data_IF_291355324742
#
_entry.id   IF_291355324742
#
_cell.length_a   1.000
_cell.length_b   1.000
_cell.length_c   1.000
_cell.angle_alpha   90.00
_cell.angle_beta   90.00
_cell.angle_gamma   90.00
#
_symmetry.space_group_name_H-M   'P 1'
#
loop_
_entity.id
_entity.type
_entity.pdbx_description
1 polymer ?
#
# COMPACT_ATOMS: atom_id res chain seq x y z
N UNK A 1 33.33 -0.06 3.81
CA UNK A 1 32.64 -1.39 3.40
C UNK A 1 31.50 -1.74 3.38
N UNK A 2 30.52 -1.90 4.34
CA UNK A 2 29.29 -1.79 4.22
C UNK A 2 28.35 -0.79 3.29
N UNK A 3 28.39 0.87 3.75
CA UNK A 3 27.71 1.61 2.90
C UNK A 3 27.86 1.23 1.73
N UNK A 4 29.39 1.05 1.02
CA UNK A 4 29.08 0.95 -0.46
C UNK A 4 28.05 0.35 -1.27
N UNK A 5 27.88 -1.66 -0.19
CA UNK A 5 27.43 -2.54 -0.65
C UNK A 5 25.70 -2.07 -0.87
N UNK A 6 25.30 -1.26 0.63
CA UNK A 6 23.95 -1.17 0.62
C UNK A 6 23.80 0.08 -0.70
N UNK A 7 24.44 0.99 -0.88
CA UNK A 7 23.82 1.96 -2.21
C UNK A 7 23.72 1.34 -2.73
N UNK A 8 24.90 0.61 -3.80
CA UNK A 8 25.02 -0.10 -5.01
C UNK A 8 23.16 -1.16 -4.81
N UNK A 9 22.76 -1.54 -4.21
CA UNK A 9 21.17 -2.21 -3.76
C UNK A 9 20.44 -1.96 -3.85
N UNK A 10 20.52 -0.03 -3.38
CA UNK A 10 19.52 0.81 -3.41
C UNK A 10 19.84 1.48 -4.81
N UNK A 11 20.96 1.55 -5.38
CA UNK A 11 20.89 2.16 -6.82
C UNK A 11 20.04 1.04 -7.61
N UNK A 12 20.40 -0.09 -7.73
CA UNK A 12 19.81 -1.31 -8.47
C UNK A 12 18.39 -1.20 -8.69
N UNK A 13 17.55 -1.23 -7.44
CA UNK A 13 16.63 -1.54 -6.94
C UNK A 13 15.67 0.02 -7.10
N UNK A 14 16.30 1.21 -7.52
CA UNK A 14 15.60 2.11 -8.21
C UNK A 14 15.48 2.28 -9.75
N UNK A 15 16.59 1.78 -9.62
CA UNK A 15 16.69 1.99 -11.29
C UNK A 15 15.16 0.78 -12.00
N UNK A 16 15.15 -0.31 -11.34
CA UNK A 16 14.19 -1.58 -11.34
C UNK A 16 12.82 -0.66 -11.19
N UNK A 17 12.51 0.33 -10.23
CA UNK A 17 11.33 1.26 -10.57
C UNK A 17 11.09 2.42 -11.30
N UNK A 18 12.23 2.72 -11.89
CA UNK A 18 12.53 3.75 -12.93
C UNK A 18 11.89 2.97 -14.21
N UNK A 19 12.18 1.70 -14.43
CA UNK A 19 11.82 0.58 -15.69
C UNK A 19 10.13 1.01 -15.58
N UNK A 20 9.58 0.79 -14.32
CA UNK A 20 8.27 0.15 -13.99
C UNK A 20 7.18 1.45 -14.31
N UNK A 21 7.78 2.83 -13.80
CA UNK A 21 7.24 4.03 -13.76
C UNK A 21 7.46 4.82 -15.42
N UNK A 22 6.33 5.32 -16.11
CA UNK A 22 5.52 5.35 -17.16
C UNK A 22 6.17 7.12 -17.17
N UNK A 23 6.10 7.98 -18.30
CA UNK A 23 6.23 9.18 -18.19
C UNK A 23 5.19 10.09 -17.42
N UNK A 24 3.98 9.60 -17.41
CA UNK A 24 2.98 10.32 -16.20
C UNK A 24 3.07 10.69 -15.45
N UNK A 25 4.17 9.52 -15.14
CA UNK A 25 4.96 9.79 -13.31
C UNK A 25 3.95 8.44 -12.79
N UNK A 26 3.16 7.44 -13.47
CA UNK A 26 2.67 5.88 -12.73
C UNK A 26 3.36 5.48 -13.13
N UNK A 27 3.43 4.33 -11.47
CA UNK A 27 4.03 3.04 -11.83
C UNK A 27 2.78 2.01 -12.50
N UNK A 28 3.74 0.92 -13.16
CA UNK A 28 2.75 0.03 -13.15
C UNK A 28 3.07 -1.20 -11.83
N UNK A 29 2.23 -2.09 -11.26
CA UNK A 29 2.54 -3.27 -10.26
C UNK A 29 3.64 -4.04 -10.91
N UNK A 30 4.01 -4.34 -12.23
CA UNK A 30 4.76 -5.05 -12.64
C UNK A 30 5.85 -4.87 -13.60
N UNK A 31 6.34 -5.36 -14.55
CA UNK A 31 6.56 -5.25 -15.86
C UNK A 31 5.77 -4.64 -16.59
N UNK A 32 5.73 -3.19 -17.37
CA UNK A 32 5.07 -3.36 -18.85
C UNK A 32 4.47 -4.09 -19.77
N UNK A 33 5.49 -5.12 -20.11
CA UNK A 33 5.13 -6.17 -20.43
C UNK A 33 3.86 -7.44 -19.97
N UNK A 34 3.75 -7.26 -18.77
CA UNK A 34 2.82 -8.78 -18.18
C UNK A 34 1.94 -8.78 -18.50
N UNK A 35 1.88 -10.50 -18.76
CA UNK A 35 0.75 -10.88 -19.60
C UNK A 35 -0.38 -11.11 -18.20
N UNK A 36 0.21 -11.06 -16.89
CA UNK A 36 -0.70 -11.34 -15.56
C UNK A 36 -1.35 -10.45 -15.01
N UNK A 37 -1.52 -9.46 -16.02
CA UNK A 37 -2.56 -8.04 -15.68
C UNK A 37 -1.90 -6.74 -14.87
N UNK A 38 -0.64 -7.22 -14.36
CA UNK A 38 -0.26 -6.39 -13.54
C UNK A 38 0.94 -5.36 -14.23
N UNK A 39 0.86 -4.83 -15.50
CA UNK A 39 0.77 -3.58 -16.42
C UNK A 39 0.24 -2.52 -16.25
N UNK A 40 -0.77 -2.55 -15.27
CA UNK A 40 -1.74 -1.16 -14.55
C UNK A 40 -1.29 -0.67 -13.52
N UNK A 41 -1.74 0.43 -13.21
CA UNK A 41 -1.72 1.58 -12.45
C UNK A 41 -2.46 1.23 -11.19
N UNK A 42 -2.05 0.43 -10.06
CA UNK A 42 -2.87 0.93 -8.78
C UNK A 42 -2.62 1.79 -8.01
N UNK A 43 -3.37 2.50 -7.39
CA UNK A 43 -3.48 3.88 -6.48
C UNK A 43 -2.28 3.39 -5.42
N UNK A 44 -2.89 1.79 -4.68
CA UNK A 44 -2.57 1.76 -3.62
C UNK A 44 -1.00 1.72 -3.99
N UNK A 45 -0.41 0.30 -5.26
CA UNK A 45 1.05 0.45 -5.43
C UNK A 45 1.91 1.71 -5.47
N UNK A 46 1.25 2.60 -6.31
CA UNK A 46 1.95 3.93 -6.61
C UNK A 46 2.26 4.84 -5.29
N UNK A 47 1.11 4.50 -4.25
CA UNK A 47 1.99 5.26 -3.18
C UNK A 47 2.94 4.27 -2.20
N UNK A 48 2.60 3.11 -2.65
CA UNK A 48 3.82 2.24 -1.86
C UNK A 48 5.33 2.46 -2.64
N UNK A 49 5.42 2.23 -4.19
CA UNK A 49 5.95 2.53 -4.63
C UNK A 49 6.93 4.30 -4.34
N UNK A 50 6.37 4.84 -4.28
CA UNK A 50 6.70 6.48 -3.54
C UNK A 50 7.41 6.31 -2.80
N UNK A 51 7.01 5.52 -2.11
CA UNK A 51 7.58 5.84 -0.48
C UNK A 51 9.68 5.20 -0.62
N UNK A 52 10.37 4.63 -1.79
CA UNK A 52 11.82 4.53 -2.19
C UNK A 52 12.02 6.15 -2.49
N UNK A 53 11.70 6.90 -3.27
CA UNK A 53 11.73 7.77 -3.83
C UNK A 53 11.60 9.29 -2.51
N UNK A 54 10.84 8.88 -1.98
CA UNK A 54 10.80 9.87 -0.16
C UNK A 54 12.07 9.48 0.27
N UNK A 55 12.22 8.15 0.36
CA UNK A 55 13.63 8.33 1.70
C UNK A 55 14.64 8.78 1.08
N UNK A 56 14.66 8.46 -0.17
CA UNK A 56 15.96 9.39 -1.11
C UNK A 56 16.20 10.21 -1.12
N UNK A 57 14.67 11.34 -0.88
CA UNK A 57 14.46 12.82 -1.39
C UNK A 57 14.17 13.03 -3.06
N UNK A 58 13.69 12.59 -3.57
CA UNK A 58 13.49 12.79 -5.25
C UNK A 58 12.02 13.16 -5.36
N UNK A 59 12.10 14.59 -3.96
CA UNK A 59 10.72 15.22 -4.70
C UNK A 59 10.07 15.22 -6.43
N UNK A 60 10.60 15.08 -7.00
CA UNK A 60 10.31 15.73 -8.49
C UNK A 60 9.57 14.39 -8.78
N UNK A 61 9.72 13.01 -8.47
CA UNK A 61 8.90 12.00 -9.14
C UNK A 61 8.06 11.83 -8.01
N UNK A 62 8.10 11.81 -6.87
CA UNK A 62 6.68 12.19 -6.06
C UNK A 62 5.68 13.10 -6.34
N UNK A 63 6.18 14.41 -6.89
CA UNK A 63 5.08 15.35 -6.88
C UNK A 63 4.54 14.30 -8.68
N UNK A 64 5.27 14.60 -9.62
CA UNK A 64 4.65 13.69 -10.79
C UNK A 64 3.93 12.69 -10.42
N UNK A 65 4.29 11.50 -9.66
CA UNK A 65 3.17 10.25 -9.53
C UNK A 65 1.92 11.19 -9.03
N UNK A 66 2.01 11.88 -7.75
CA UNK A 66 0.69 12.54 -7.14
C UNK A 66 -0.34 13.69 -8.13
N UNK A 67 0.11 14.22 -8.79
CA UNK A 67 -0.19 14.82 -9.99
C UNK A 67 -0.93 14.22 -10.75
N UNK A 68 -0.29 12.91 -11.25
CA UNK A 68 -1.29 11.89 -11.91
C UNK A 68 -2.26 11.45 -11.32
N UNK A 69 -2.29 11.22 -10.22
CA UNK A 69 -3.01 10.58 -9.56
C UNK A 69 -4.45 11.67 -9.23
N UNK A 70 -4.08 12.83 -9.18
CA UNK A 70 -4.74 14.10 -8.62
C UNK A 70 -5.31 14.17 -10.04
N UNK A 71 -4.82 13.99 -11.16
CA UNK A 71 -5.19 14.17 -12.72
C UNK A 71 -6.42 13.02 -13.13
N UNK A 72 -6.41 11.60 -12.54
CA UNK A 72 -7.17 10.79 -12.65
C UNK A 72 -8.09 10.98 -11.36
N UNK A 73 -8.52 11.70 -10.77
CA UNK A 73 -9.31 11.85 -9.63
C UNK A 73 -10.36 13.08 -10.51
N UNK A 74 -9.41 14.04 -11.20
CA UNK A 74 -10.21 15.20 -11.67
C UNK A 74 -10.97 14.57 -13.52
N UNK A 75 -9.90 13.62 -13.58
CA UNK A 75 -11.11 12.90 -15.07
C UNK A 75 -12.27 12.20 -14.75
N UNK A 76 -12.48 11.47 -13.70
CA UNK A 76 -13.48 10.75 -12.63
C UNK A 76 -14.16 11.51 -11.94
N UNK A 77 -14.34 12.98 -11.96
CA UNK A 77 -14.70 13.68 -11.03
C UNK A 77 -15.85 13.41 -10.90
N UNK A 78 -16.66 13.82 -12.17
CA UNK A 78 -18.37 13.47 -12.21
C UNK A 78 -19.06 12.09 -11.43
N UNK A 79 -18.17 10.88 -11.75
CA UNK A 79 -18.36 9.52 -10.89
C UNK A 79 -18.27 9.64 -9.25
N UNK A 80 -17.30 10.38 -8.99
CA UNK A 80 -17.16 10.93 -7.60
C UNK A 80 -18.17 11.63 -7.13
N UNK A 81 -19.04 13.15 -7.29
CA UNK A 81 -19.82 13.65 -7.53
C UNK A 81 -21.41 12.73 -7.40
N UNK A 82 -21.28 11.24 -8.44
CA UNK A 82 -22.42 10.49 -8.17
C UNK A 82 -22.46 10.21 -7.02
N UNK A 83 -20.97 9.45 -6.28
CA UNK A 83 -20.84 8.81 -5.52
C UNK A 83 -21.51 9.42 -4.09
N UNK A 84 -20.76 10.60 -4.50
CA UNK A 84 -21.44 11.51 -3.06
C UNK A 84 -22.43 12.17 -2.85
N UNK A 85 -23.25 12.26 -4.16
CA UNK A 85 -24.91 12.55 -4.04
C UNK A 85 -25.78 11.39 -4.14
N UNK A 86 -25.71 10.02 -3.68
CA UNK A 86 -25.99 9.00 -3.88
C UNK A 86 -25.41 7.65 -3.39
N UNK A 87 -24.79 6.80 -2.23
CA UNK A 87 -24.39 5.73 -1.99
C UNK A 87 -24.25 4.41 -3.10
N UNK A 88 -22.96 4.35 -3.46
CA UNK A 88 -22.98 3.62 -4.48
C UNK A 88 -23.95 2.28 -3.96
N UNK A 89 -24.41 1.62 -5.09
CA UNK A 89 -25.21 -0.13 -5.34
C UNK A 89 -24.25 -0.57 -5.52
N UNK A 90 -23.34 -0.62 -6.86
CA UNK A 90 -22.61 -1.70 -7.70
C UNK A 90 -21.47 -1.42 -7.53
N UNK A 91 -20.65 -1.71 -8.00
CA UNK A 91 -18.81 -2.31 -8.40
C UNK A 91 -18.46 -1.19 -8.82
N UNK A 92 -19.00 -1.02 -10.54
CA UNK A 92 -18.60 -0.06 -11.09
C UNK A 92 -18.99 2.06 -10.81
N UNK A 93 -19.48 1.79 -9.51
CA UNK A 93 -20.35 3.13 -8.84
C UNK A 93 -19.44 3.79 -8.26
N UNK A 94 -18.45 2.66 -7.40
CA UNK A 94 -17.09 3.29 -6.39
C UNK A 94 -15.98 3.69 -7.55
N UNK A 95 -14.89 4.37 -6.74
CA UNK A 95 -13.86 4.89 -7.45
C UNK A 95 -12.83 3.70 -7.37
N UNK A 96 -12.42 3.49 -8.73
CA UNK A 96 -11.69 2.62 -9.37
C UNK A 96 -10.21 2.68 -9.24
N UNK A 97 -9.99 1.16 -8.45
CA UNK A 97 -8.54 1.58 -7.71
C UNK A 97 -7.35 1.34 -8.46
N UNK A 98 -7.48 0.87 -10.10
CA UNK A 98 -6.38 1.19 -11.12
C UNK A 98 -6.91 0.98 -12.39
N UNK A 99 -6.06 1.94 -13.03
CA UNK A 99 -6.32 2.83 -14.35
C UNK A 99 -4.89 2.51 -15.27
N UNK A 100 -5.15 3.17 -16.37
CA UNK A 100 -3.88 3.14 -17.31
C UNK A 100 -3.37 4.11 -17.27
N UNK A 101 -1.82 3.92 -17.14
CA UNK A 101 -0.70 4.63 -17.10
C UNK A 101 -0.56 5.74 -18.09
N UNK A 102 -0.89 6.02 -19.03
CA UNK A 102 -0.96 6.73 -20.52
C UNK A 102 -1.99 7.74 -20.24
N UNK A 103 -3.63 7.04 -20.05
CA UNK A 103 -4.42 7.67 -20.71
C UNK A 103 -5.43 8.01 -19.16
N UNK A 104 -5.05 7.45 -18.26
CA UNK A 104 -6.11 7.53 -16.64
C UNK A 104 -7.25 6.63 -16.93
N UNK A 105 -7.66 6.12 -17.50
CA UNK A 105 -8.97 5.74 -17.91
C UNK A 105 -9.03 4.70 -17.15
N UNK A 106 -10.05 4.05 -16.89
CA UNK A 106 -10.30 3.22 -15.81
C UNK A 106 -10.52 1.83 -16.67
N UNK A 107 -10.55 0.41 -16.33
CA UNK A 107 -10.72 -0.97 -17.35
C UNK A 107 -12.19 -1.19 -17.26
N UNK A 108 -12.38 -1.74 -17.86
CA UNK A 108 -13.53 -2.76 -18.23
C UNK A 108 -14.03 -3.76 -17.55
N UNK A 109 -12.87 -4.36 -17.42
CA UNK A 109 -12.62 -5.90 -16.52
C UNK A 109 -13.75 -5.13 -15.01
N UNK A 110 -14.73 -6.54 -14.70
CA UNK A 110 -15.17 -6.42 -13.10
C UNK A 110 -14.01 -6.79 -12.10
N UNK A 111 -14.23 -6.12 -11.31
CA UNK A 111 -12.52 -6.25 -10.51
C UNK A 111 -13.08 -6.05 -8.76
N UNK A 112 -12.38 -6.37 -8.01
CA UNK A 112 -13.02 -5.57 -6.72
C UNK A 112 -12.58 -4.39 -6.48
N UNK A 113 -13.23 -3.48 -7.35
CA UNK A 113 -13.42 -2.12 -7.36
C UNK A 113 -13.49 -1.22 -6.19
N UNK A 114 -14.92 -2.10 -4.82
CA UNK A 114 -14.35 -1.50 -4.24
C UNK A 114 -12.93 -2.02 -2.88
N UNK A 115 -12.27 -0.14 -2.69
CA UNK A 115 -11.07 -0.41 -1.96
C UNK A 115 -10.93 0.88 -1.17
N UNK A 116 -11.54 0.89 0.23
CA UNK A 116 -11.42 2.46 0.75
C UNK A 116 -10.13 2.61 1.63
N UNK A 117 -9.34 1.70 1.21
CA UNK A 117 -7.87 1.98 1.70
C UNK A 117 -6.87 2.42 0.81
N UNK A 118 -7.62 2.42 -0.43
CA UNK A 118 -6.57 3.00 -1.93
C UNK A 118 -6.97 4.41 -2.05
N UNK A 119 -7.78 5.20 -1.21
CA UNK A 119 -8.73 6.18 -1.23
C UNK A 119 -7.75 7.06 0.16
N UNK A 120 -7.88 5.98 1.02
CA UNK A 120 -7.39 6.77 2.06
C UNK A 120 -5.81 7.02 1.99
N UNK A 121 -5.00 5.69 1.52
CA UNK A 121 -3.13 5.84 1.02
C UNK A 121 -3.25 7.97 0.70
N UNK A 122 -4.00 7.37 0.04
CA UNK A 122 -3.40 8.83 -0.96
C UNK A 122 -4.00 10.11 -0.52
N UNK A 123 -4.60 10.07 0.21
CA UNK A 123 -5.29 11.68 1.58
C UNK A 123 -4.06 11.26 2.49
N UNK A 124 -3.54 10.19 3.15
CA UNK A 124 -2.54 10.42 3.81
C UNK A 124 -1.48 10.52 3.29
N UNK A 125 -0.79 10.18 2.39
CA UNK A 125 -0.05 10.72 1.55
C UNK A 125 -0.11 12.08 1.37
N UNK A 126 -0.85 12.72 0.45
CA UNK A 126 -0.51 14.32 0.21
C UNK A 126 -0.82 15.04 1.62
N UNK A 127 -1.52 14.72 2.40
CA UNK A 127 -1.77 15.59 3.66
C UNK A 127 -0.72 15.36 4.23
N UNK A 128 0.10 13.84 4.78
CA UNK A 128 1.59 14.14 5.10
C UNK A 128 2.85 14.78 4.67
N UNK A 129 2.90 15.22 3.33
CA UNK A 129 3.48 15.32 1.94
C UNK A 129 3.43 17.27 2.29
N UNK A 130 2.17 17.72 2.90
CA UNK A 130 1.68 18.76 2.98
C UNK A 130 1.69 19.40 4.37
N UNK A 131 1.73 18.57 5.36
CA UNK A 131 1.70 18.79 6.85
C UNK A 131 3.37 19.09 7.21
N UNK A 132 4.03 18.54 6.75
CA UNK A 132 5.85 18.09 6.76
C UNK A 132 6.46 19.31 5.55
N UNK A 133 5.95 19.63 4.46
CA UNK A 133 6.42 20.70 3.90
C UNK A 133 5.54 21.25 3.19
N UNK A 134 4.90 22.24 3.84
CA UNK A 134 4.01 23.06 3.35
C UNK A 134 4.49 23.52 1.68
N UNK A 135 3.22 23.44 0.71
CA UNK A 135 3.41 23.85 -0.70
C UNK A 135 4.37 22.94 -1.58
N UNK A 136 4.83 21.51 -0.82
CA UNK A 136 5.81 20.59 -1.75
C UNK A 136 4.59 20.15 -2.65
N UNK A 137 3.49 19.79 -2.87
CA UNK A 137 2.42 19.45 -3.72
C UNK A 137 1.58 20.33 -4.63
N UNK A 138 2.44 22.09 -4.46
CA UNK A 138 1.79 22.79 -5.86
C UNK A 138 0.55 22.53 -5.90
N UNK A 139 -0.31 22.68 -4.82
CA UNK A 139 -1.92 22.23 -5.30
C UNK A 139 -2.49 23.55 -5.43
N UNK A 140 -3.38 23.39 -6.50
CA UNK A 140 -4.23 24.62 -7.32
C UNK A 140 -5.43 24.35 -6.35
N UNK A 141 -6.82 25.22 -7.22
CA UNK A 141 -7.86 24.95 -6.54
C UNK A 141 -8.99 24.21 -6.94
N UNK A 142 -8.28 23.32 -7.96
CA UNK A 142 -9.09 22.05 -8.77
C UNK A 142 -8.39 20.98 -7.59
N UNK A 143 -7.44 20.82 -7.58
CA UNK A 143 -7.00 19.66 -6.48
C UNK A 143 -7.03 19.65 -5.43
N UNK A 144 -7.44 21.08 -4.40
CA UNK A 144 -8.41 21.04 -3.22
C UNK A 144 -9.78 20.83 -3.35
N UNK A 145 -10.90 21.37 -4.31
CA UNK A 145 -11.59 20.60 -4.60
C UNK A 145 -11.81 19.23 -4.50
N UNK A 146 -11.29 18.11 -5.16
CA UNK A 146 -11.30 17.37 -5.29
C UNK A 146 -10.85 16.41 -4.36
N UNK A 147 -10.00 16.75 -3.33
CA UNK A 147 -9.75 16.22 -2.47
C UNK A 147 -10.32 15.70 -1.26
N UNK A 148 -11.11 17.42 -1.19
CA UNK A 148 -12.59 17.63 -0.30
C UNK A 148 -13.82 16.37 -0.84
N UNK A 149 -13.71 16.02 -2.32
CA UNK A 149 -14.67 15.74 -2.72
C UNK A 149 -14.23 14.04 -2.28
N UNK A 150 -13.01 13.62 -2.35
CA UNK A 150 -13.12 12.20 -1.67
C UNK A 150 -13.44 12.36 -0.10
N UNK A 151 -13.04 13.38 0.79
CA UNK A 151 -13.53 13.02 2.11
C UNK A 151 -14.84 13.04 2.15
N UNK A 152 -16.17 13.58 1.31
CA UNK A 152 -16.86 13.75 0.81
C UNK A 152 -17.19 11.59 0.14
N UNK A 153 -16.94 11.45 -0.33
CA UNK A 153 -17.03 10.26 -0.78
C UNK A 153 -16.74 9.39 -0.26
N UNK A 154 -15.71 9.12 0.90
CA UNK A 154 -15.52 8.63 2.24
C UNK A 154 -16.63 8.81 3.32
N UNK A 155 -17.00 9.91 3.85
CA UNK A 155 -18.27 10.34 4.65
C UNK A 155 -19.64 9.57 4.10
N UNK A 156 -19.82 9.90 2.49
CA UNK A 156 -21.36 8.65 2.08
C UNK A 156 -21.26 7.30 2.33
N UNK A 157 -20.69 7.05 2.04
CA UNK A 157 -19.75 5.54 2.08
C UNK A 157 -19.92 4.96 3.50
N UNK A 158 -19.91 5.94 4.53
CA UNK A 158 -20.04 5.26 5.91
C UNK A 158 -18.88 4.33 5.85
N UNK A 159 -17.78 4.79 5.61
CA UNK A 159 -16.22 4.19 5.04
C UNK A 159 -16.55 2.76 6.64
N UNK A 160 -16.20 2.97 7.53
CA UNK A 160 -16.31 2.51 8.96
C UNK A 160 -16.88 1.42 9.07
N UNK A 161 -18.35 1.44 8.71
CA UNK A 161 -18.73 0.06 8.14
C UNK A 161 -19.00 -0.59 6.85
N UNK A 162 -18.80 -0.17 6.18
CA UNK A 162 -18.74 -0.46 4.65
C UNK A 162 -18.09 -1.41 4.40
N UNK A 163 -18.86 -2.37 3.34
CA UNK A 163 -17.86 -3.94 3.52
C UNK A 163 -16.60 -3.53 2.64
N UNK A 164 -15.55 -3.51 1.96
CA UNK A 164 -14.72 -3.49 0.99
C UNK A 164 -13.96 -4.34 0.37
N UNK A 165 -13.13 -4.45 -0.48
CA UNK A 165 -12.68 -5.93 -0.80
C UNK A 165 -11.22 -6.09 -0.33
N UNK A 166 -11.33 -4.65 0.71
CA UNK A 166 -9.51 -4.57 0.96
C UNK A 166 -8.56 -4.83 0.46
N UNK A 167 -6.97 -4.80 1.05
CA UNK A 167 -5.97 -4.43 0.15
C UNK A 167 -5.23 -5.73 -0.51
N UNK A 168 -6.14 -6.68 -0.76
CA UNK A 168 -5.70 -7.81 -1.32
C UNK A 168 -6.62 -8.21 -2.30
N UNK A 169 -8.28 -7.24 -2.56
CA UNK A 169 -8.72 -7.35 -3.57
C UNK A 169 -9.88 -8.44 -3.21
N UNK A 170 -9.75 -8.80 -2.32
CA UNK A 170 -10.62 -10.10 -1.38
C UNK A 170 -11.89 -10.33 -1.43
N UNK A 171 -12.56 -11.01 -0.76
CA UNK A 171 -13.70 -10.78 -0.25
C UNK A 171 -14.55 -9.83 0.46
N UNK A 172 -15.61 -9.23 0.21
CA UNK A 172 -16.04 -7.57 0.88
C UNK A 172 -16.47 -7.76 2.42
N UNK A 173 -15.70 -7.39 3.13
CA UNK A 173 -15.80 -7.38 4.59
C UNK A 173 -15.39 -5.74 5.41
N UNK A 174 -15.68 -5.53 6.47
CA UNK A 174 -14.98 -4.46 7.02
C UNK A 174 -13.95 -5.01 7.68
N UNK A 175 -12.68 -4.30 6.93
CA UNK A 175 -11.51 -4.63 7.25
C UNK A 175 -10.67 -3.17 7.85
N UNK A 176 -10.25 -4.18 9.02
CA UNK A 176 -9.38 -2.85 9.91
C UNK A 176 -8.09 -1.87 9.55
N UNK A 177 -7.49 -2.69 8.47
CA UNK A 177 -6.38 -2.06 7.34
C UNK A 177 -7.07 -0.98 6.65
N UNK A 178 -8.25 -1.18 6.04
CA UNK A 178 -9.07 -0.43 4.82
C UNK A 178 -9.40 0.69 5.78
N UNK A 179 -10.29 0.49 7.32
CA UNK A 179 -10.60 1.51 8.21
C UNK A 179 -9.57 2.49 8.54
N UNK A 180 -8.42 1.60 8.84
CA UNK A 180 -7.17 2.61 9.09
C UNK A 180 -6.64 3.54 8.23
N UNK A 181 -6.39 3.04 6.94
CA UNK A 181 -5.81 3.76 5.85
C UNK A 181 -6.52 5.04 5.37
N UNK A 182 -8.59 4.95 5.46
CA UNK A 182 -9.02 5.69 5.87
C UNK A 182 -8.68 6.75 6.72
N UNK A 183 -8.79 6.35 8.37
CA UNK A 183 -8.99 7.43 9.64
C UNK A 183 -7.61 8.15 9.11
N UNK A 184 -6.21 7.29 8.67
CA UNK A 184 -5.19 8.16 8.64
C UNK A 184 -5.29 9.11 7.58
N UNK A 185 -5.89 8.65 6.81
CA UNK A 185 -6.01 9.61 4.91
C UNK A 185 -6.75 10.78 5.80
N UNK A 186 -7.87 10.91 6.39
CA UNK A 186 -8.52 12.21 7.24
C UNK A 186 -8.36 12.66 8.15
N UNK A 187 -7.00 12.12 8.75
CA UNK A 187 -6.31 12.86 9.78
C UNK A 187 -5.16 13.54 9.20
N UNK A 188 -4.61 13.35 8.34
CA UNK A 188 -3.69 13.91 7.73
C UNK A 188 -3.83 14.81 6.43
N UNK A 189 -5.31 14.84 5.55
CA UNK A 189 -5.32 16.03 5.29
C UNK A 189 -5.88 17.03 5.25
N UNK A 190 -6.70 17.21 6.70
CA UNK A 190 -7.23 18.21 7.08
C UNK A 190 -6.30 19.02 7.61
N UNK A 191 -4.39 19.10 7.25
CA UNK A 191 -3.31 19.63 7.16
C UNK A 191 -3.70 20.69 5.85
N UNK A 192 -4.18 20.12 5.66
CA UNK A 192 -4.21 21.23 4.03
C UNK A 192 -5.22 22.49 4.51
N UNK A 193 -5.19 23.61 4.29
CA UNK A 193 -5.45 24.68 4.43
C UNK A 193 -6.74 24.35 2.83
N UNK A 194 -8.41 24.83 3.39
CA UNK A 194 -9.24 24.72 2.78
C UNK A 194 -10.05 23.43 2.89
N UNK A 195 -9.73 22.39 3.44
CA UNK A 195 -9.94 21.19 3.20
C UNK A 195 -10.66 20.74 4.67
N UNK A 196 -12.07 20.57 4.58
CA UNK A 196 -12.91 20.13 6.20
C UNK A 196 -12.80 18.82 6.37
N UNK A 197 -12.70 18.39 7.02
CA UNK A 197 -12.73 17.15 7.72
C UNK A 197 -13.62 17.03 8.76
N UNK A 198 -15.19 16.54 9.22
CA UNK A 198 -15.96 16.19 10.33
C UNK A 198 -14.98 15.58 10.99
N UNK A 199 -15.23 15.91 12.52
CA UNK A 199 -14.33 15.34 13.53
C UNK A 199 -15.10 13.87 13.89
N UNK A 200 -16.35 13.60 13.78
CA UNK A 200 -17.26 12.25 13.70
C UNK A 200 -16.77 11.22 12.75
N UNK A 201 -16.09 11.86 11.35
CA UNK A 201 -15.65 11.20 10.52
C UNK A 201 -14.74 9.92 11.30
N UNK A 202 -13.42 10.90 11.98
CA UNK A 202 -12.50 10.43 12.37
C UNK A 202 -12.41 9.73 13.46
N UNK A 203 -13.64 10.06 14.55
CA UNK A 203 -13.51 8.98 15.50
C UNK A 203 -14.87 8.02 15.27
N UNK A 204 -15.79 7.73 14.73
CA UNK A 204 -16.41 6.42 14.21
C UNK A 204 -15.40 5.50 13.39
N UNK A 205 -14.34 6.06 12.76
CA UNK A 205 -13.36 5.19 12.21
C UNK A 205 -12.61 4.72 13.28
N UNK A 206 -12.69 5.08 14.35
CA UNK A 206 -11.53 4.91 15.24
C UNK A 206 -12.04 3.98 16.27
N UNK A 207 -13.63 4.07 16.50
CA UNK A 207 -13.87 3.60 17.68
C UNK A 207 -14.43 1.90 16.40
N UNK A 208 -14.77 1.76 15.71
CA UNK A 208 -14.97 0.72 14.71
C UNK A 208 -13.30 -0.21 14.49
N UNK A 209 -12.56 0.97 14.44
CA UNK A 209 -10.78 -0.21 14.58
C UNK A 209 -10.74 -0.47 15.66
N UNK A 210 -11.22 -0.04 16.68
CA UNK A 210 -10.48 -0.46 18.13
C UNK A 210 -11.28 -1.84 18.47
N UNK A 211 -12.41 -1.75 17.50
CA UNK A 211 -13.67 -2.55 17.85
C UNK A 211 -13.40 -4.17 17.01
N UNK A 212 -12.57 -3.84 16.09
CA UNK A 212 -11.96 -5.02 15.10
C UNK A 212 -10.87 -5.52 15.66
N UNK A 213 -9.60 -4.66 16.13
CA UNK A 213 -8.27 -5.11 16.33
C UNK A 213 -8.83 -6.18 17.83
N UNK A 214 -7.72 -6.74 17.66
CA UNK A 214 -6.37 -7.49 16.57
C UNK A 214 -6.39 -7.84 15.17
N UNK A 215 -8.11 -8.08 15.29
CA UNK A 215 -8.69 -8.44 13.57
C UNK A 215 -8.14 -8.11 12.86
N UNK A 216 -7.97 -9.11 11.40
CA UNK A 216 -8.42 -7.72 9.96
C UNK A 216 -9.92 -7.42 9.88
N UNK A 217 -10.68 -8.50 9.77
CA UNK A 217 -11.95 -8.54 10.07
C UNK A 217 -12.64 -9.96 10.46
N UNK A 218 -14.12 -10.04 10.24
CA UNK A 218 -14.80 -11.42 10.46
C UNK A 218 -14.62 -12.45 10.14
N UNK A 219 -13.98 -12.41 9.24
CA UNK A 219 -13.28 -14.13 8.44
C UNK A 219 -11.53 -14.11 9.15
N UNK A 220 -10.81 -12.87 9.01
CA UNK A 220 -9.25 -13.00 9.19
C UNK A 220 -9.06 -12.60 10.52
N UNK A 221 -8.81 -13.72 11.19
CA UNK A 221 -8.51 -13.09 12.74
C UNK A 221 -7.10 -12.13 12.66
N UNK A 222 -5.54 -13.21 11.70
CA UNK A 222 -4.50 -12.47 11.49
C UNK A 222 -4.50 -12.10 9.68
N UNK A 223 -4.04 -10.99 9.60
CA UNK A 223 -3.56 -10.36 7.88
C UNK A 223 -2.52 -9.42 7.90
N UNK A 224 -1.67 -9.90 6.50
CA UNK A 224 -0.16 -9.07 6.42
C UNK A 224 -0.87 -7.43 6.50
N UNK A 225 -2.08 -7.65 5.59
CA UNK A 225 -2.27 -5.83 5.88
C UNK A 225 -2.49 -5.28 7.18
N UNK A 226 -2.42 -5.51 8.27
CA UNK A 226 -2.20 -5.18 9.75
C UNK A 226 -1.33 -4.34 9.50
N UNK A 227 0.00 -4.60 8.83
CA UNK A 227 1.31 -3.74 9.27
C UNK A 227 0.87 -2.63 8.88
N UNK A 228 0.04 -2.30 8.41
CA UNK A 228 0.48 -0.90 7.70
C UNK A 228 -0.51 -0.18 9.05
N UNK A 229 -1.26 -0.03 9.56
CA UNK A 229 -1.38 0.29 11.05
C UNK A 229 -0.40 0.85 11.80
N UNK A 230 0.56 0.24 11.44
CA UNK A 230 2.09 0.51 11.82
C UNK A 230 2.56 1.10 11.62
N UNK A 231 3.11 0.76 10.02
CA UNK A 231 3.69 2.06 9.09
C UNK A 231 3.18 1.35 7.94
N UNK A 232 2.68 2.33 6.85
CA UNK A 232 3.02 3.80 7.24
C UNK A 232 2.34 4.81 8.24
N UNK A 233 0.64 4.16 8.39
CA UNK A 233 0.39 5.30 8.95
C UNK A 233 0.03 5.51 10.23
N UNK A 234 0.59 4.89 11.11
CA UNK A 234 1.25 5.25 12.69
C UNK A 234 0.02 5.61 13.54
N UNK A 235 -1.46 4.69 13.15
CA UNK A 235 -2.53 4.90 13.95
C UNK A 235 -2.80 4.05 15.01
N UNK A 236 -1.90 3.17 15.49
CA UNK A 236 -2.19 2.25 17.22
C UNK A 236 -1.32 2.35 17.44
N UNK A 237 -1.69 1.91 18.87
CA UNK A 237 -0.90 2.40 20.23
C UNK A 237 0.63 0.75 19.98
N UNK A 238 0.94 1.34 21.44
CA UNK A 238 2.57 0.25 21.16
C UNK A 238 1.70 -0.97 21.47
N UNK A 239 1.12 -1.30 22.05
CA UNK A 239 0.27 -2.63 22.85
C UNK A 239 -0.53 -3.21 21.66
N UNK A 240 -0.99 -2.52 20.76
CA UNK A 240 -1.86 -3.14 19.38
C UNK A 240 -0.52 -3.48 18.77
N UNK A 241 0.28 -3.06 18.47
CA UNK A 241 1.16 -3.16 17.06
C UNK A 241 2.13 -4.21 17.99
N UNK A 242 2.47 -4.10 19.11
CA UNK A 242 2.98 -5.88 20.10
C UNK A 242 2.31 -6.72 18.97
N UNK A 243 1.05 -6.84 19.58
CA UNK A 243 -0.28 -8.14 19.05
C UNK A 243 -0.41 -8.41 17.55
N UNK A 244 0.05 -7.20 16.53
CA UNK A 244 -0.34 -7.34 15.44
C UNK A 244 1.00 -8.00 15.18
N UNK A 245 2.20 -7.75 15.82
CA UNK A 245 3.19 -8.17 15.14
C UNK A 245 3.77 -9.41 15.63
N UNK A 246 3.37 -9.92 16.52
CA UNK A 246 3.57 -11.32 17.21
C UNK A 246 2.52 -12.21 16.53
N UNK A 247 1.21 -11.87 16.38
CA UNK A 247 0.81 -12.49 15.34
C UNK A 247 1.04 -12.70 14.03
N UNK A 248 1.28 -11.91 13.45
CA UNK A 248 1.43 -11.73 12.13
C UNK A 248 3.10 -12.84 12.36
N UNK A 249 3.94 -12.50 12.73
CA UNK A 249 5.48 -13.38 12.75
C UNK A 249 4.72 -15.00 13.55
N UNK A 250 3.92 -15.10 13.93
CA UNK A 250 3.65 -16.41 14.53
C UNK A 250 3.09 -17.47 13.69
N UNK A 251 1.77 -16.94 12.95
CA UNK A 251 0.91 -17.20 12.32
C UNK A 251 1.21 -17.26 10.47
N UNK A 252 1.85 -16.14 10.13
CA UNK A 252 2.20 -15.96 8.84
C UNK A 252 3.29 -15.75 8.14
N UNK A 253 4.67 -16.02 9.33
CA UNK A 253 5.87 -15.73 8.71
C UNK A 253 6.42 -17.46 7.87
N UNK A 254 7.14 -16.94 6.67
CA UNK A 254 7.60 -18.04 6.00
C UNK A 254 8.78 -18.14 6.10
N UNK A 255 9.83 -19.31 5.28
CA UNK A 255 10.68 -18.83 4.90
C UNK A 255 11.50 -17.72 4.10
N UNK A 256 10.47 -17.72 2.92
CA UNK A 256 11.31 -16.71 1.87
C UNK A 256 10.26 -15.33 2.22
N UNK A 257 9.22 -15.10 2.90
CA UNK A 257 8.31 -13.91 3.12
C UNK A 257 7.13 -14.20 4.05
N UNK A 258 6.24 -13.59 3.95
CA UNK A 258 5.12 -13.55 4.83
C UNK A 258 3.54 -13.83 4.01
N UNK A 259 2.75 -14.95 4.22
CA UNK A 259 1.11 -15.32 3.49
C UNK A 259 0.54 -14.60 3.99
N UNK A 260 -0.24 -13.74 3.02
CA UNK A 260 -1.11 -12.62 3.46
C UNK A 260 -1.62 -13.07 4.38
N UNK A 261 -3.03 -13.79 4.61
CA UNK A 261 -3.68 -14.68 5.34
C UNK A 261 -3.71 -16.10 5.44
N UNK A 262 -4.40 -16.84 6.75
CA UNK A 262 -4.50 -17.99 6.78
C UNK A 262 -5.55 -18.52 5.62
N UNK A 263 -5.63 -19.31 4.86
CA UNK A 263 -6.27 -19.93 3.48
C UNK A 263 -6.77 -18.82 2.53
N UNK A 264 -5.46 -18.40 2.84
CA UNK A 264 -5.16 -17.57 1.00
C UNK A 264 -5.16 -18.48 -0.11
N UNK A 265 -6.05 -18.67 -1.14
CA UNK A 265 -6.44 -18.93 -2.48
C UNK A 265 -4.91 -19.11 -3.50
N UNK A 266 -4.83 -17.61 -3.29
CA UNK A 266 -3.75 -16.78 -4.74
C UNK A 266 -2.41 -17.60 -4.68
N UNK A 267 -2.28 -18.19 -5.46
CA UNK A 267 -1.27 -19.16 -6.17
C UNK A 267 -0.54 -20.31 -5.02
N UNK A 268 -2.33 -21.01 -4.34
CA UNK A 268 -1.47 -21.71 -3.12
C UNK A 268 -1.39 -23.04 -3.68
N UNK A 269 -1.22 -23.43 -5.12
CA UNK A 269 -0.26 -24.74 -5.63
C UNK A 269 1.39 -24.74 -5.40
N UNK A 270 1.46 -25.59 -4.92
CA UNK A 270 3.01 -25.96 -4.87
C UNK A 270 3.18 -27.07 -6.13
N UNK A 271 4.58 -26.92 -6.26
CA UNK A 271 5.49 -28.19 -7.19
C UNK A 271 4.65 -29.12 -7.09
N UNK A 272 4.74 -29.67 -5.90
CA UNK A 272 4.64 -31.40 -5.19
C UNK A 272 2.53 -31.39 -5.11
N UNK A 273 2.29 -30.37 -5.85
CA UNK A 273 0.78 -30.52 -5.45
C UNK A 273 -0.05 -30.32 -4.15
N UNK A 274 0.66 -30.24 -2.97
CA UNK A 274 0.02 -29.37 -1.95
C UNK A 274 -0.14 -28.22 -2.04
N UNK A 275 -1.21 -27.95 -1.44
CA UNK A 275 -2.10 -26.06 -1.68
C UNK A 275 -1.68 -25.50 -0.31
N UNK A 276 -0.72 -24.82 0.09
CA UNK A 276 -0.05 -23.85 0.74
C UNK A 276 -0.08 -22.45 0.39
N UNK A 277 -0.63 -21.57 1.38
CA UNK A 277 -0.25 -20.13 1.14
C UNK A 277 1.01 -19.74 0.19
N UNK A 278 0.90 -19.04 -0.42
CA UNK A 278 2.42 -18.50 -0.99
C UNK A 278 2.91 -17.16 -0.37
N UNK A 279 4.14 -17.28 -0.21
CA UNK A 279 4.98 -16.66 0.66
C UNK A 279 5.03 -14.93 0.00
N UNK A 280 4.49 -14.18 0.36
CA UNK A 280 5.18 -12.62 0.02
C UNK A 280 6.21 -11.78 0.22
N UNK A 281 7.27 -11.33 -0.40
CA UNK A 281 8.63 -11.02 0.10
C UNK A 281 8.45 -9.66 0.08
N UNK A 282 7.38 -8.75 -0.02
CA UNK A 282 7.45 -7.35 0.58
C UNK A 282 7.53 -7.49 2.31
N UNK A 283 6.45 -8.73 2.76
CA UNK A 283 6.20 -8.80 3.77
C UNK A 283 7.53 -8.82 4.73
N UNK A 284 8.67 -9.43 4.55
CA UNK A 284 9.97 -9.25 4.75
C UNK A 284 10.73 -7.93 5.29
N UNK A 285 10.57 -7.20 4.07
CA UNK A 285 11.19 -5.56 4.01
C UNK A 285 10.28 -5.01 5.28
N UNK A 286 8.88 -5.14 5.10
CA UNK A 286 7.55 -4.57 6.15
C UNK A 286 8.33 -4.35 7.22
N UNK A 287 8.65 -5.79 7.64
CA UNK A 287 8.72 -5.89 9.10
C UNK A 287 10.29 -5.43 9.75
N UNK A 288 11.50 -5.50 8.61
CA UNK A 288 12.25 -4.77 8.79
C UNK A 288 12.37 -3.18 9.60
N UNK A 289 11.26 -2.93 8.21
CA UNK A 289 11.53 -1.67 8.72
C UNK A 289 10.46 -1.01 10.08
N UNK A 290 9.25 -1.66 9.97
CA UNK A 290 8.71 -1.47 11.34
C UNK A 290 9.80 -1.93 12.87
N UNK A 291 10.20 -3.03 12.56
CA UNK A 291 11.45 -2.88 13.83
C UNK A 291 11.99 -2.61 13.86
N UNK A 292 12.67 -1.53 12.71
CA UNK A 292 13.77 -0.21 13.00
C UNK A 292 13.13 0.82 14.02
N UNK A 293 11.71 1.19 12.87
CA UNK A 293 10.99 2.31 13.71
C UNK A 293 10.78 1.97 15.64
N UNK A 294 10.84 0.89 15.64
CA UNK A 294 10.39 0.42 17.05
C UNK A 294 11.45 0.45 18.25
N UNK A 295 12.62 0.85 17.22
CA UNK A 295 14.07 0.93 17.82
C UNK A 295 14.77 -1.08 17.84
N UNK A 296 13.91 -1.79 17.65
CA UNK A 296 14.59 -3.26 17.60
C UNK A 296 15.46 -3.98 17.05
N UNK A 297 16.63 -2.63 16.75
CA UNK A 297 17.76 -3.00 15.50
C UNK A 297 18.12 -4.10 15.29
N UNK A 298 18.62 -5.36 16.08
CA UNK A 298 18.84 -6.56 16.08
C UNK A 298 17.64 -7.15 15.18
N UNK A 299 16.51 -6.98 15.27
CA UNK A 299 15.67 -8.00 14.73
C UNK A 299 15.62 -7.38 13.50
N UNK A 300 15.38 -5.81 13.37
CA UNK A 300 15.94 -5.06 11.94
C UNK A 300 16.21 -5.14 10.96
N UNK A 301 17.68 -5.77 11.50
CA UNK A 301 18.62 -6.58 10.68
C UNK A 301 18.55 -7.69 9.92
N UNK A 302 17.83 -8.51 11.04
CA UNK A 302 17.78 -9.77 11.17
C UNK A 302 16.49 -10.13 9.28
N UNK A 303 15.80 -9.78 9.71
CA UNK A 303 14.12 -9.47 9.19
C UNK A 303 14.92 -8.77 7.02
N UNK A 304 15.79 -7.89 7.28
CA UNK A 304 16.80 -7.23 6.18
C UNK A 304 17.37 -8.64 5.32
N UNK A 305 18.28 -8.84 6.31
CA UNK A 305 18.94 -10.47 5.69
C UNK A 305 18.21 -11.56 5.38
N UNK A 306 16.85 -11.45 5.99
CA UNK A 306 16.05 -12.32 5.17
C UNK A 306 15.41 -11.79 4.12
N UNK A 307 14.66 -10.50 3.58
CA UNK A 307 14.61 -9.65 2.43
C UNK A 307 15.54 -10.20 1.61
N UNK A 308 16.88 -10.16 1.63
CA UNK A 308 17.76 -10.06 0.63
C UNK A 308 18.24 -11.49 0.24
N UNK A 309 17.89 -12.54 1.01
CA UNK A 309 17.08 -13.81 0.12
C UNK A 309 16.52 -14.56 -0.66
N UNK A 310 14.99 -12.91 -0.81
CA UNK A 310 14.58 -13.36 -1.76
C UNK A 310 14.54 -12.45 -2.95
N UNK A 311 15.92 -11.75 -3.14
CA UNK A 311 16.42 -11.09 -4.77
C UNK A 311 16.51 -12.68 -5.63
N UNK A 312 16.10 -12.64 -6.46
CA UNK A 312 16.30 -13.41 -7.43
C UNK A 312 17.59 -13.54 -7.98
N UNK A 313 18.42 -14.39 -9.06
CA UNK A 313 19.23 -14.18 -9.67
C UNK A 313 19.58 -12.92 -10.22
N UNK A 314 18.43 -12.74 -11.13
CA UNK A 314 18.25 -11.48 -12.18
C UNK A 314 18.51 -10.03 -11.22
N UNK A 315 18.17 -10.43 -10.00
CA UNK A 315 18.60 -9.26 -8.74
C UNK A 315 17.34 -8.58 -8.71
N UNK A 316 16.48 -8.81 -8.63
CA UNK A 316 14.79 -8.37 -8.85
C UNK A 316 14.19 -8.93 -7.45
N UNK A 317 13.22 -8.53 -7.56
CA UNK A 317 12.17 -9.05 -6.61
C UNK A 317 10.72 -9.45 -6.59
N UNK A 318 10.30 -10.64 -6.51
CA UNK A 318 9.01 -10.86 -7.54
C UNK A 318 8.20 -11.02 -6.19
N UNK A 319 6.69 -11.16 -6.60
CA UNK A 319 5.30 -11.03 -5.55
C UNK A 319 5.78 -11.64 -4.36
N UNK A 320 5.56 -13.03 -5.03
CA UNK A 320 6.08 -13.92 -4.43
C UNK A 320 6.65 -14.96 -4.50
N UNK A 321 6.65 -16.22 -3.69
CA UNK A 321 7.16 -17.31 -3.41
C UNK A 321 6.34 -18.86 -3.57
N UNK A 322 6.25 -19.79 -4.07
CA UNK A 322 5.67 -20.72 -3.86
C UNK A 322 5.77 -21.27 -2.83
N UNK A 323 4.99 -21.74 -2.33
CA UNK A 323 5.35 -22.44 -0.54
C UNK A 323 6.20 -23.44 -0.80
N UNK A 324 7.18 -23.46 0.22
CA UNK A 324 8.51 -24.20 0.30
C UNK A 324 9.46 -25.05 -1.03
N UNK A 325 9.43 -23.51 -1.86
CA UNK A 325 9.96 -23.49 -3.03
C UNK A 325 10.96 -22.56 -2.89
N UNK A 326 11.95 -22.72 -4.12
CA UNK A 326 12.38 -21.60 -4.92
C UNK A 326 12.09 -20.35 -6.25
N UNK A 327 10.64 -21.38 -6.61
CA UNK A 327 9.89 -20.98 -7.66
C UNK A 327 9.11 -19.49 -7.10
N UNK A 328 9.17 -19.04 -7.77
CA UNK A 328 8.45 -17.46 -7.35
C UNK A 328 7.16 -17.29 -9.15
N UNK A 329 6.42 -16.56 -9.14
CA UNK A 329 5.32 -16.33 -9.95
C UNK A 329 5.99 -15.03 -10.92
N UNK A 330 5.22 -14.88 -12.07
CA UNK A 330 5.48 -14.18 -13.01
C UNK A 330 5.39 -12.35 -12.68
N UNK A 331 5.24 -12.05 -12.06
CA UNK A 331 5.16 -10.60 -11.64
C UNK A 331 6.38 -10.72 -10.82
N UNK A 332 7.30 -10.20 -11.64
CA UNK A 332 8.60 -10.31 -11.46
C UNK A 332 9.65 -9.07 -12.17
N UNK A 333 9.74 -7.94 -11.85
CA UNK A 333 9.96 -7.71 -10.40
C UNK A 333 8.54 -7.42 -9.90
N UNK A 334 8.27 -6.97 -8.66
CA UNK A 334 6.93 -6.65 -8.36
C UNK A 334 6.77 -4.94 -7.67
N UNK A 335 6.70 -4.05 -8.10
CA UNK A 335 7.31 -2.90 -7.54
C UNK A 335 7.35 -2.32 -6.24
N UNK A 336 6.66 -2.34 -5.78
CA UNK A 336 5.95 -2.54 -4.07
C UNK A 336 6.88 -3.09 -3.43
N UNK A 337 8.03 -4.54 -3.78
CA UNK A 337 8.49 -5.48 -3.19
C UNK A 337 9.72 -4.72 -3.03
N UNK A 338 10.31 -4.31 -4.62
CA UNK A 338 11.35 -3.28 -5.11
C UNK A 338 11.36 -2.21 -4.15
N UNK A 339 10.42 -1.14 -3.65
CA UNK A 339 10.23 -0.10 -3.00
C UNK A 339 10.55 -0.13 -1.66
N UNK A 340 9.57 -1.36 -0.60
CA UNK A 340 9.65 -1.74 0.64
C UNK A 340 11.41 -2.12 0.87
N UNK A 341 11.80 -3.00 0.16
CA UNK A 341 13.21 -3.46 -0.10
C UNK A 341 14.23 -2.10 0.11
N UNK A 342 14.35 -0.96 -0.56
CA UNK A 342 14.89 0.58 -0.48
C UNK A 342 14.64 1.03 0.62
N UNK A 343 13.59 1.08 1.04
CA UNK A 343 13.11 1.76 2.50
C UNK A 343 13.33 1.19 3.77
N UNK A 344 13.41 -0.18 3.75
CA UNK A 344 14.28 -1.12 4.39
C UNK A 344 15.32 -1.24 4.27
N UNK A 345 16.55 -1.15 3.29
CA UNK A 345 18.23 -0.38 3.38
C UNK A 345 18.25 0.79 3.20
N UNK A 346 17.93 1.53 3.16
CA UNK A 346 18.07 3.32 3.24
C UNK A 346 18.05 2.96 5.03
N UNK A 347 16.84 3.10 5.67
CA UNK A 347 16.73 3.39 7.49
C UNK A 347 17.37 2.90 8.00
N UNK A 348 17.48 1.45 7.82
CA UNK A 348 19.35 0.40 8.24
C UNK A 348 20.37 0.95 8.43
N UNK A 349 20.74 1.15 7.04
CA UNK A 349 21.91 1.66 6.58
C UNK A 349 22.89 2.70 7.62
N UNK A 350 21.62 3.98 7.56
CA UNK A 350 21.87 5.50 8.12
C UNK A 350 22.08 4.86 9.75
N UNK A 351 22.00 4.05 10.37
CA UNK A 351 21.63 3.27 11.81
C UNK A 351 23.49 2.39 11.59
N UNK A 352 23.77 2.63 10.99
CA UNK A 352 25.69 1.62 11.18
C UNK A 352 26.73 2.37 10.82
#
# INVERSE_FOLDING_TARGET
>A
MSNSIYNKLIEQHLNILENLKYESGLFVASKKDATTGYNKAWLRDNFYECLAFEVIGDIETIRKTYRAILNIFKKHESKIDYAISRKPEHTHQYIHPRYNPVTFDEYWEEWGNKQNDSIGCILFKIGELEKNNPGIMILDSADKRVLQKLVWYLSTLEYWHDPDSGMWEGNQEVHASSVGACVAGLDMIKYIDSISVPEELLLKGRETLHSILPRESASKFVDLALLSLIWPYNIVNQEEAKIIIANVEYHLLKERGVIRYKGDHYYNKNPDGWSEEAEWTFGLSWLAIIYNKLGQTEKAKYFLEEAKKTVTKEGTIPELYLSNSTKYNDNNPLGWSESLFIVALYQINDKI
#
